data_IF_425591435737
#
_entry.id   IF_425591435737
#
_cell.length_a   1.000
_cell.length_b   1.000
_cell.length_c   1.000
_cell.angle_alpha   90.00
_cell.angle_beta   90.00
_cell.angle_gamma   90.00
#
_symmetry.space_group_name_H-M   'P 1'
#
loop_
_entity.id
_entity.type
_entity.pdbx_description
1 polymer ?
#
# COMPACT_ATOMS: atom_id res chain seq x y z
N UNK A 1 -16.92 -12.09 16.20
CA UNK A 1 -15.21 -12.16 15.84
C UNK A 1 -14.72 -10.73 15.48
N UNK A 2 -13.48 -10.11 15.67
CA UNK A 2 -13.17 -8.91 15.05
C UNK A 2 -12.14 -9.27 14.00
N UNK A 3 -12.05 -8.69 12.92
CA UNK A 3 -11.53 -8.62 11.94
C UNK A 3 -10.15 -8.86 12.05
N UNK A 4 -8.79 -9.92 11.53
CA UNK A 4 -7.94 -9.83 12.10
C UNK A 4 -7.03 -9.95 10.95
N UNK A 5 -5.49 -9.47 10.76
CA UNK A 5 -4.93 -9.77 10.05
C UNK A 5 -4.70 -10.93 8.88
N UNK A 6 -4.54 -12.06 9.98
CA UNK A 6 -5.57 -13.58 8.92
C UNK A 6 -6.64 -13.36 8.48
N UNK A 7 -7.74 -13.25 8.81
CA UNK A 7 -8.67 -12.46 7.85
C UNK A 7 -8.34 -11.89 6.23
N UNK A 8 -8.01 -10.75 6.80
CA UNK A 8 -7.34 -9.91 5.38
C UNK A 8 -6.32 -10.39 4.02
N UNK A 9 -5.41 -11.35 4.99
CA UNK A 9 -4.71 -12.53 4.16
C UNK A 9 -5.48 -13.09 3.69
N UNK A 10 -6.37 -14.12 3.97
CA UNK A 10 -6.88 -14.98 3.23
C UNK A 10 -8.06 -14.34 2.44
N UNK A 11 -8.51 -13.44 2.46
CA UNK A 11 -9.49 -12.60 1.48
C UNK A 11 -8.34 -12.15 0.48
N UNK A 12 -7.75 -11.79 0.39
CA UNK A 12 -6.96 -11.09 -0.57
C UNK A 12 -6.00 -12.35 -1.11
N UNK A 13 -5.90 -13.24 -0.51
CA UNK A 13 -5.19 -14.82 -0.93
C UNK A 13 -6.43 -15.38 -2.42
N UNK A 14 -7.87 -15.50 -1.40
CA UNK A 14 -8.56 -15.82 -2.21
C UNK A 14 -9.13 -15.00 -3.55
N UNK A 15 -8.86 -13.49 -3.21
CA UNK A 15 -9.38 -13.25 -4.27
C UNK A 15 -8.37 -12.77 -5.47
N UNK A 16 -7.00 -13.25 -5.41
CA UNK A 16 -5.66 -13.55 -6.13
C UNK A 16 -5.30 -14.90 -6.81
N UNK A 17 -6.25 -15.77 -6.14
CA UNK A 17 -6.28 -17.11 -6.92
C UNK A 17 -7.53 -17.27 -7.97
N UNK A 18 -8.54 -16.54 -7.66
CA UNK A 18 -10.08 -16.49 -8.41
C UNK A 18 -10.26 -15.50 -9.59
N UNK A 19 -8.84 -14.48 -9.44
CA UNK A 19 -8.73 -13.55 -10.39
C UNK A 19 -7.83 -12.90 -11.08
N UNK A 20 -7.47 -12.09 -11.99
CA UNK A 20 -6.26 -11.52 -12.11
C UNK A 20 -6.65 -10.08 -11.30
N UNK A 21 -5.02 -9.44 -11.19
CA UNK A 21 -5.17 -8.12 -10.43
C UNK A 21 -6.09 -7.10 -10.24
N UNK A 22 -5.82 -6.75 -11.89
CA UNK A 22 -6.74 -5.85 -12.56
C UNK A 22 -8.44 -5.96 -12.45
N UNK A 23 -8.70 -7.44 -11.80
CA UNK A 23 -10.24 -7.90 -11.72
C UNK A 23 -10.74 -7.42 -10.99
N UNK A 24 -9.39 -8.19 -9.92
CA UNK A 24 -9.82 -8.30 -7.92
C UNK A 24 -9.67 -6.93 -7.26
N UNK A 25 -8.93 -6.15 -7.47
CA UNK A 25 -8.22 -4.60 -7.37
C UNK A 25 -9.56 -3.96 -6.42
N UNK A 26 -10.26 -4.07 -6.58
CA UNK A 26 -11.88 -2.98 -6.01
C UNK A 26 -11.94 -4.07 -4.89
N UNK A 27 -12.32 -5.01 -4.80
CA UNK A 27 -12.55 -5.87 -3.72
C UNK A 27 -11.30 -6.27 -2.63
N UNK A 28 -9.74 -5.97 -3.36
CA UNK A 28 -8.35 -6.21 -2.40
C UNK A 28 -8.73 -4.59 -1.92
N UNK A 29 -9.39 -3.79 -2.39
CA UNK A 29 -9.71 -2.32 -1.72
C UNK A 29 -10.56 -1.81 -0.85
N UNK A 30 -11.72 -2.79 -1.29
CA UNK A 30 -12.58 -2.57 -0.12
C UNK A 30 -12.20 -3.77 1.66
N UNK A 31 -11.32 -4.85 0.95
CA UNK A 31 -11.49 -5.15 2.42
C UNK A 31 -10.11 -4.71 3.46
N UNK A 32 -9.01 -4.39 2.65
CA UNK A 32 -7.79 -3.14 2.98
C UNK A 32 -8.70 -1.54 3.34
N UNK A 33 -9.56 -1.23 3.02
CA UNK A 33 -10.14 -0.17 4.04
C UNK A 33 -11.44 -0.34 4.94
N UNK A 34 -11.57 -1.90 4.93
CA UNK A 34 -12.58 -2.26 5.99
C UNK A 34 -11.72 -2.73 7.14
N UNK A 35 -10.31 -3.08 7.09
CA UNK A 35 -9.46 -3.72 7.78
C UNK A 35 -9.04 -1.82 8.54
N UNK A 36 -8.56 -1.33 8.05
CA UNK A 36 -8.30 0.39 8.35
C UNK A 36 -9.14 1.09 9.08
N UNK A 37 -10.38 0.55 8.68
CA UNK A 37 -11.82 1.59 9.44
C UNK A 37 -12.02 0.51 10.76
N UNK A 38 -11.41 -0.66 11.03
CA UNK A 38 -11.58 -1.28 12.57
C UNK A 38 -10.81 -0.82 13.24
N UNK A 39 -10.62 0.16 14.25
CA UNK A 39 -9.86 0.59 15.54
C UNK A 39 -8.78 -0.88 16.37
N UNK A 40 -9.92 -1.82 16.35
CA UNK A 40 -8.96 -3.28 17.21
C UNK A 40 -7.88 -3.20 16.13
N UNK A 41 -8.38 -3.78 14.62
CA UNK A 41 -7.38 -4.07 13.74
C UNK A 41 -6.15 -3.14 13.51
N UNK A 42 -6.12 -1.86 13.60
CA UNK A 42 -5.23 -0.90 13.58
C UNK A 42 -4.11 -0.87 14.67
N UNK A 43 -4.83 -0.50 16.09
CA UNK A 43 -3.79 -0.81 17.33
C UNK A 43 -3.24 -2.20 17.40
N UNK A 44 -3.85 -3.08 17.07
CA UNK A 44 -3.10 -4.79 17.00
C UNK A 44 -2.25 -4.95 15.90
N UNK A 45 -2.37 -4.75 15.02
CA UNK A 45 -1.31 -4.38 13.29
C UNK A 45 -0.57 -3.31 13.06
N UNK A 46 -0.44 -2.37 13.66
CA UNK A 46 -0.29 -0.96 13.28
C UNK A 46 0.47 -0.14 14.37
N UNK A 47 1.23 -1.41 15.81
CA UNK A 47 1.14 -0.24 16.90
C UNK A 47 2.53 1.02 16.37
N UNK A 48 2.78 1.54 17.33
CA UNK A 48 3.88 2.74 17.38
C UNK A 48 4.89 2.23 17.54
N UNK A 49 6.12 2.09 16.22
CA UNK A 49 7.39 1.95 16.41
C UNK A 49 7.86 1.83 17.75
N UNK A 50 9.43 1.14 18.51
CA UNK A 50 10.26 2.07 19.08
C UNK A 50 11.45 2.54 18.62
N UNK A 51 12.01 2.99 19.22
CA UNK A 51 13.18 4.21 18.81
C UNK A 51 14.22 3.00 18.61
N UNK A 52 13.95 2.98 16.84
CA UNK A 52 15.20 2.97 16.42
C UNK A 52 14.91 1.62 15.49
N UNK A 53 13.85 1.21 15.61
CA UNK A 53 12.77 0.29 14.61
C UNK A 53 12.40 0.92 13.18
N UNK A 54 13.14 0.07 12.39
CA UNK A 54 12.33 0.82 10.96
C UNK A 54 10.85 1.12 10.81
N UNK A 55 10.27 1.87 10.26
CA UNK A 55 9.34 2.28 10.01
C UNK A 55 8.56 1.12 9.47
N UNK A 56 8.52 0.91 8.56
CA UNK A 56 7.96 -0.63 7.39
C UNK A 56 8.31 -1.55 8.46
N UNK A 57 7.48 -2.53 8.26
CA UNK A 57 7.08 -3.78 8.93
C UNK A 57 6.29 -5.04 7.88
N UNK A 58 7.34 -5.92 7.69
CA UNK A 58 6.04 -7.14 6.71
C UNK A 58 5.00 -8.01 7.79
N UNK A 59 3.96 -7.69 8.15
CA UNK A 59 2.95 -7.98 8.83
C UNK A 59 2.52 -9.54 8.55
N UNK A 60 2.75 -9.79 7.41
CA UNK A 60 1.96 -11.34 6.58
C UNK A 60 2.92 -11.61 4.90
N UNK A 61 3.38 -12.17 5.07
CA UNK A 61 4.01 -12.95 4.09
C UNK A 61 3.20 -14.08 2.84
N UNK A 62 2.87 -13.80 1.93
CA UNK A 62 1.68 -15.13 1.73
C UNK A 62 3.43 -16.06 0.25
N UNK A 63 3.49 -17.39 0.44
CA UNK A 63 4.32 -18.17 -0.01
C UNK A 63 4.06 -18.23 -1.05
N UNK A 64 2.78 -18.37 -1.62
CA UNK A 64 2.58 -19.31 -3.11
C UNK A 64 2.46 -18.24 -3.97
N UNK A 65 2.11 -16.98 -2.99
CA UNK A 65 1.82 -15.89 -4.42
C UNK A 65 2.88 -14.66 -4.24
N UNK A 66 3.92 -14.51 -2.92
CA UNK A 66 4.33 -13.86 -2.69
C UNK A 66 4.03 -12.02 -2.04
N UNK A 67 2.93 -11.99 -2.22
CA UNK A 67 2.32 -11.02 -1.56
C UNK A 67 2.69 -10.69 -0.30
N UNK A 68 2.73 -9.19 0.13
CA UNK A 68 3.12 -8.93 1.44
C UNK A 68 2.19 -8.07 1.90
N UNK A 69 1.46 -8.18 3.26
CA UNK A 69 1.02 -7.27 3.86
C UNK A 69 1.95 -6.23 4.78
N UNK A 70 2.13 -5.44 4.62
CA UNK A 70 2.99 -4.33 5.13
C UNK A 70 2.38 -3.14 5.60
N UNK A 71 3.11 -2.87 7.26
CA UNK A 71 2.71 -1.86 8.28
C UNK A 71 3.68 -1.01 7.64
N UNK A 72 3.05 0.64 7.69
CA UNK A 72 4.10 2.02 7.43
C UNK A 72 3.49 2.36 9.14
N UNK A 73 4.21 2.45 10.11
CA UNK A 73 4.11 3.78 11.07
C UNK A 73 5.37 4.54 11.18
N UNK A 74 5.00 5.51 11.19
CA UNK A 74 6.18 6.94 11.14
C UNK A 74 6.02 7.90 12.52
N UNK A 75 7.04 7.60 13.25
CA UNK A 75 6.82 8.61 14.13
C UNK A 75 7.11 10.02 14.02
N UNK A 76 7.26 10.98 12.76
CA UNK A 76 7.27 11.81 12.34
C UNK A 76 7.17 12.15 10.70
N UNK A 77 7.16 13.39 10.24
CA UNK A 77 6.78 13.67 9.06
C UNK A 77 7.52 12.70 7.85
N UNK A 78 7.24 11.92 7.25
CA UNK A 78 8.07 11.01 6.22
C UNK A 78 7.99 11.73 4.80
N UNK A 79 9.09 11.77 3.80
CA UNK A 79 8.72 12.19 2.37
C UNK A 79 9.09 11.05 1.24
N UNK A 80 8.21 10.66 0.99
CA UNK A 80 8.62 9.93 -0.48
C UNK A 80 9.53 10.70 -1.52
N UNK A 81 10.09 9.88 -2.65
CA UNK A 81 10.83 9.96 -3.83
C UNK A 81 9.82 9.31 -4.84
N UNK A 82 9.60 10.00 -6.11
CA UNK A 82 8.73 9.10 -7.16
C UNK A 82 9.28 7.97 -7.43
N UNK A 83 9.00 7.08 -7.62
CA UNK A 83 9.24 5.36 -7.63
C UNK A 83 7.74 4.65 -8.30
N UNK A 84 8.45 3.89 -9.23
CA UNK A 84 6.94 2.38 -9.65
C UNK A 84 7.48 1.67 -8.24
N UNK A 85 6.34 0.39 -8.97
CA UNK A 85 6.49 -0.95 -8.24
C UNK A 85 7.02 -1.84 -9.38
N UNK A 86 7.82 -1.13 -10.64
CA UNK A 86 8.45 -2.32 -10.95
C UNK A 86 7.15 -3.88 -11.68
N UNK A 87 7.76 -4.40 -12.02
CA UNK A 87 6.77 -5.53 -12.37
C UNK A 87 5.43 -5.90 -11.30
N UNK A 88 5.40 -5.06 -9.80
CA UNK A 88 4.23 -5.63 -8.87
C UNK A 88 3.47 -4.57 -9.21
N UNK A 89 2.51 -5.19 -8.17
CA UNK A 89 1.43 -4.30 -8.03
C UNK A 89 1.39 -3.56 -6.51
N UNK A 90 0.43 -2.44 -6.34
CA UNK A 90 0.49 -1.80 -4.76
C UNK A 90 -0.43 -1.49 -4.51
N UNK A 91 -1.10 -1.62 -3.15
CA UNK A 91 -2.43 -0.96 -2.72
C UNK A 91 -2.19 -0.37 -1.52
N UNK A 92 -2.14 1.23 -1.19
CA UNK A 92 -1.76 1.73 -0.32
C UNK A 92 -3.22 1.92 0.75
N UNK A 93 -3.07 1.85 1.82
CA UNK A 93 -4.43 2.56 2.62
C UNK A 93 -3.85 3.21 4.24
N UNK A 94 -5.04 4.24 4.27
CA UNK A 94 -4.38 4.72 4.98
C UNK A 94 -5.24 4.84 6.69
N UNK A 95 -4.12 4.23 7.66
CA UNK A 95 -5.00 3.66 9.00
C UNK A 95 -5.13 4.65 9.83
N UNK A 96 -4.42 5.91 9.91
CA UNK A 96 -4.58 7.05 10.67
C UNK A 96 -3.52 7.93 10.44
N UNK A 97 -4.16 9.58 10.87
CA UNK A 97 -3.50 10.86 10.09
C UNK A 97 -3.65 10.87 8.57
N UNK A 98 -2.72 11.43 7.93
CA UNK A 98 -3.23 12.14 6.55
C UNK A 98 -1.94 11.86 5.51
N UNK A 99 -1.80 11.31 4.63
CA UNK A 99 -0.79 11.34 3.51
C UNK A 99 -1.22 11.83 2.44
N UNK A 100 -0.58 13.11 1.93
CA UNK A 100 -0.55 13.71 0.75
C UNK A 100 -0.18 12.78 -0.08
N UNK A 101 -0.75 12.06 -0.99
CA UNK A 101 0.07 11.23 -2.22
C UNK A 101 0.14 11.94 -4.04
N UNK A 102 1.13 12.10 -4.24
CA UNK A 102 1.74 13.05 -5.70
C UNK A 102 1.41 11.57 -6.50
N UNK A 103 0.74 11.42 -7.46
CA UNK A 103 1.57 10.81 -8.61
C UNK A 103 2.00 11.42 -9.94
N UNK A 104 2.74 10.56 -10.69
CA UNK A 104 3.66 10.88 -11.62
C UNK A 104 3.63 10.45 -13.09
N UNK A 105 3.38 11.65 -13.90
CA UNK A 105 4.05 11.07 -15.94
C UNK A 105 5.22 11.24 -15.57
N UNK A 106 5.64 9.60 -16.16
CA UNK A 106 6.63 9.44 -16.74
C UNK A 106 6.95 10.86 -18.38
N UNK A 107 8.01 11.82 -18.47
CA UNK A 107 8.04 12.32 -19.04
C UNK A 107 8.96 12.35 -20.38
N UNK A 108 10.38 11.38 -19.58
CA UNK A 108 11.23 10.89 -20.28
C UNK A 108 11.79 9.51 -19.77
N UNK A 109 11.72 8.47 -20.50
CA UNK A 109 12.00 6.84 -20.27
C UNK A 109 13.41 7.17 -20.39
N UNK A 110 14.21 7.52 -21.43
CA UNK A 110 15.65 7.26 -21.56
C UNK A 110 16.15 8.41 -21.69
N UNK A 111 16.96 8.86 -20.68
CA UNK A 111 18.20 9.84 -20.76
C UNK A 111 19.33 9.44 -21.09
N UNK A 112 20.32 9.65 -21.33
CA UNK A 112 21.91 9.51 -21.39
C UNK A 112 22.46 9.05 -19.92
N UNK A 113 21.90 9.51 -19.22
CA UNK A 113 22.17 8.89 -17.54
C UNK A 113 21.57 7.80 -16.94
N UNK A 114 20.63 7.35 -17.39
CA UNK A 114 19.87 6.25 -17.22
C UNK A 114 18.82 6.55 -15.89
N UNK A 115 18.59 7.56 -15.81
CA UNK A 115 17.26 8.61 -15.35
C UNK A 115 15.93 8.59 -15.95
N UNK A 116 15.13 8.06 -15.20
CA UNK A 116 13.68 8.67 -15.46
C UNK A 116 13.18 9.77 -15.20
N UNK A 117 12.91 10.81 -16.42
CA UNK A 117 12.48 12.28 -15.47
C UNK A 117 10.86 11.91 -15.48
N UNK A 118 10.41 12.78 -14.60
CA UNK A 118 9.00 12.75 -14.19
C UNK A 118 8.35 13.98 -14.12
N UNK A 119 7.18 14.09 -14.23
CA UNK A 119 6.35 15.17 -13.67
C UNK A 119 5.38 15.58 -12.56
N UNK A 120 4.39 16.04 -11.86
CA UNK A 120 3.66 15.47 -10.95
C UNK A 120 2.27 15.56 -12.09
N UNK A 121 1.48 14.80 -12.01
CA UNK A 121 -0.07 14.73 -12.89
C UNK A 121 -1.03 15.08 -11.92
N UNK A 122 -1.02 14.59 -10.21
CA UNK A 122 -2.10 14.55 -9.97
C UNK A 122 -1.18 14.61 -7.88
N UNK A 123 -2.06 15.46 -7.43
CA UNK A 123 -1.99 15.33 -5.60
C UNK A 123 -3.42 15.63 -5.18
N UNK A 124 -3.38 14.68 -3.98
CA UNK A 124 -4.58 14.16 -3.44
C UNK A 124 -4.05 13.56 -1.85
N UNK A 125 -5.07 13.80 -0.72
CA UNK A 125 -5.09 13.72 0.26
C UNK A 125 -5.75 12.24 0.66
N UNK A 126 -4.54 11.42 1.40
CA UNK A 126 -5.45 10.23 1.93
C UNK A 126 -5.87 10.34 3.50
N UNK A 127 -6.91 9.80 3.73
CA UNK A 127 -7.48 10.22 5.51
C UNK A 127 -7.93 8.54 5.54
N UNK A 128 -7.98 8.65 6.58
CA UNK A 128 -8.43 7.17 7.38
C UNK A 128 -9.21 6.49 7.05
N UNK A 129 -8.72 5.25 6.28
CA UNK A 129 -10.29 4.60 5.32
C UNK A 129 -9.95 4.32 3.75
N UNK A 130 -9.02 5.57 3.79
CA UNK A 130 -8.83 5.79 1.77
C UNK A 130 -8.18 4.88 1.70
N UNK A 131 -8.11 4.12 0.27
CA UNK A 131 -7.14 3.07 -0.57
C UNK A 131 -6.66 3.60 -1.87
N UNK A 132 -5.90 3.02 -1.94
CA UNK A 132 -5.46 3.61 -3.37
C UNK A 132 -4.81 2.12 -4.06
N UNK A 133 -5.00 2.02 -5.49
CA UNK A 133 -4.53 1.09 -6.02
C UNK A 133 -3.31 1.04 -7.20
N UNK A 134 -2.49 0.78 -7.27
CA UNK A 134 -1.45 1.16 -8.58
C UNK A 134 -1.25 -0.33 -8.98
N UNK A 135 -1.39 0.11 -10.11
CA UNK A 135 -1.54 -1.65 -11.53
C UNK A 135 -0.03 -1.96 -11.56
N UNK A 136 0.15 -2.92 -12.30
CA UNK A 136 1.78 -3.03 -12.71
C UNK A 136 2.05 -2.48 -13.58
N UNK A 137 2.80 -1.37 -13.26
CA UNK A 137 3.65 -0.73 -14.42
C UNK A 137 3.31 1.04 -14.42
N UNK A 138 1.85 0.81 -13.71
CA UNK A 138 1.77 2.70 -12.74
C UNK A 138 2.63 3.47 -11.81
#
# INVERSE_FOLDING_TARGET
>A
MPYTLNDLAGDIKEIIANNKISDGSDKICYFVSKALMDQNFVVQNLPDRLEGEPPRQILYEDKDTGFCICGHVYANEAIGFPHDHGPSWAIYGQASGETEMTDWDIIQEKSSDDVIYVKPSKTYLMTTGDVHFYNIGD
#
